data_IF_900088654330
#
_entry.id   IF_900088654330
#
_cell.length_a   1.000
_cell.length_b   1.000
_cell.length_c   1.000
_cell.angle_alpha   90.00
_cell.angle_beta   90.00
_cell.angle_gamma   90.00
#
_symmetry.space_group_name_H-M   'P 1'
#
loop_
_entity.id
_entity.type
_entity.pdbx_description
1 polymer ?
#
# COMPACT_ATOMS: atom_id res chain seq x y z
N UNK A 1 -14.00 13.67 9.49
CA UNK A 1 -13.04 15.37 9.97
C UNK A 1 -12.30 15.05 11.46
N UNK A 2 -11.87 16.22 11.71
CA UNK A 2 -10.92 16.21 12.57
C UNK A 2 -11.27 17.27 13.54
N UNK A 3 -12.48 17.77 14.42
CA UNK A 3 -12.43 18.70 15.58
C UNK A 3 -11.55 19.11 16.33
N UNK A 4 -10.50 20.14 16.52
CA UNK A 4 -9.51 20.26 17.79
C UNK A 4 -9.82 21.79 18.52
N UNK A 5 -10.21 21.72 19.88
CA UNK A 5 -10.02 22.73 20.59
C UNK A 5 -8.93 23.03 21.24
N UNK A 6 -8.29 23.79 20.66
CA UNK A 6 -6.73 25.19 20.85
C UNK A 6 -7.01 25.86 22.11
N UNK A 7 -5.83 25.91 23.01
CA UNK A 7 -5.44 26.83 23.84
C UNK A 7 -4.20 27.64 23.42
N UNK A 8 -4.25 29.05 22.65
CA UNK A 8 -2.78 29.10 22.10
C UNK A 8 -2.48 27.75 20.70
N UNK A 9 -1.07 27.47 21.13
CA UNK A 9 -0.88 26.23 19.97
C UNK A 9 -1.27 24.82 20.88
N UNK A 10 -1.59 24.84 21.82
CA UNK A 10 -1.88 23.40 22.77
C UNK A 10 -3.06 22.69 22.25
N UNK A 11 -3.33 21.52 21.83
CA UNK A 11 -4.02 20.97 21.54
C UNK A 11 -4.65 20.32 22.91
N UNK A 12 -6.15 20.97 23.32
CA UNK A 12 -6.98 20.29 24.68
C UNK A 12 -7.40 19.71 24.09
N UNK A 13 -8.84 18.92 23.30
CA UNK A 13 -9.64 18.50 23.28
C UNK A 13 -9.39 17.76 21.42
N UNK A 14 -8.99 16.72 21.13
CA UNK A 14 -9.67 15.74 19.38
C UNK A 14 -10.96 14.98 19.45
N UNK A 15 -11.67 15.89 18.72
CA UNK A 15 -12.95 14.72 18.17
C UNK A 15 -12.74 14.00 16.53
N UNK A 16 -12.51 13.09 16.41
CA UNK A 16 -12.68 12.30 15.13
C UNK A 16 -13.79 12.01 15.08
N UNK A 17 -13.88 12.18 13.80
CA UNK A 17 -15.08 11.99 13.41
C UNK A 17 -15.19 10.83 12.34
N UNK A 18 -15.20 9.53 12.14
CA UNK A 18 -15.25 8.63 10.68
C UNK A 18 -16.37 8.43 9.76
N UNK A 19 -16.02 8.41 9.13
CA UNK A 19 -17.70 7.91 8.47
C UNK A 19 -17.62 8.75 6.74
N UNK A 20 -17.06 10.09 6.50
CA UNK A 20 -17.40 10.96 5.83
C UNK A 20 -17.24 10.20 4.12
N UNK A 21 -16.11 9.38 4.25
CA UNK A 21 -15.78 8.40 2.76
C UNK A 21 -16.62 7.29 2.52
N UNK A 22 -17.49 6.86 3.74
CA UNK A 22 -18.33 6.05 3.76
C UNK A 22 -18.94 4.91 2.42
N UNK A 23 -18.92 4.46 1.65
CA UNK A 23 -19.42 4.50 -0.21
C UNK A 23 -20.39 3.55 0.32
N UNK A 24 -20.86 2.46 1.26
CA UNK A 24 -22.04 1.84 1.50
C UNK A 24 -21.64 0.50 0.79
N UNK A 25 -20.24 0.23 0.57
CA UNK A 25 -19.62 -0.99 -0.45
C UNK A 25 -20.25 -2.14 -0.08
N UNK A 26 -19.93 -2.65 1.45
CA UNK A 26 -20.38 -4.00 1.86
C UNK A 26 -22.03 -4.33 1.52
N UNK A 27 -22.88 -3.30 1.45
CA UNK A 27 -24.37 -3.33 1.26
C UNK A 27 -24.41 -3.29 -0.34
N UNK A 28 -23.67 -3.16 -1.21
CA UNK A 28 -23.75 -2.81 -2.60
C UNK A 28 -23.00 -4.05 -3.02
N UNK A 29 -22.29 -4.88 -2.10
CA UNK A 29 -22.03 -6.21 -2.57
C UNK A 29 -23.17 -7.38 -2.16
N UNK A 30 -24.16 -7.31 -1.24
CA UNK A 30 -24.91 -8.07 -1.33
C UNK A 30 -25.74 -8.58 -2.51
N UNK A 31 -26.00 -7.13 -3.93
CA UNK A 31 -26.51 -7.25 -4.64
C UNK A 31 -25.87 -7.60 -5.71
N UNK A 32 -24.78 -7.85 -6.19
CA UNK A 32 -23.87 -8.09 -7.11
C UNK A 32 -23.19 -9.42 -7.13
N UNK A 33 -22.56 -9.75 -8.01
CA UNK A 33 -22.29 -11.15 -8.18
C UNK A 33 -20.82 -11.34 -7.94
N UNK A 34 -19.75 -12.56 -7.36
CA UNK A 34 -18.30 -12.14 -7.39
C UNK A 34 -17.77 -11.00 -8.25
N UNK A 35 -17.89 -11.55 -9.59
CA UNK A 35 -16.88 -11.00 -10.22
C UNK A 35 -17.07 -9.23 -10.49
N UNK A 36 -18.57 -9.14 -10.29
CA UNK A 36 -18.97 -7.67 -9.83
C UNK A 36 -18.81 -6.98 -8.85
N UNK A 37 -18.39 -7.99 -7.70
CA UNK A 37 -17.94 -6.91 -6.47
C UNK A 37 -16.60 -6.71 -6.55
N UNK A 38 -15.34 -7.60 -7.70
CA UNK A 38 -13.90 -7.30 -7.75
C UNK A 38 -13.66 -5.62 -8.36
N UNK A 39 -14.68 -4.77 -8.92
CA UNK A 39 -15.04 -3.24 -9.15
C UNK A 39 -14.37 -2.88 -8.03
N UNK A 40 -15.40 -3.41 -6.72
CA UNK A 40 -15.72 -2.26 -5.66
C UNK A 40 -14.28 -2.56 -5.03
N UNK A 41 -13.88 -3.85 -4.94
CA UNK A 41 -12.35 -3.58 -3.76
C UNK A 41 -10.92 -3.25 -4.47
N UNK A 42 -11.13 -3.01 -5.41
CA UNK A 42 -10.06 -1.97 -5.77
C UNK A 42 -10.27 -0.80 -5.18
N UNK A 43 -11.46 0.11 -5.13
CA UNK A 43 -11.30 1.00 -4.58
C UNK A 43 -12.05 1.15 -3.10
N UNK A 44 -11.24 0.28 -2.12
CA UNK A 44 -11.80 0.20 -1.24
C UNK A 44 -10.37 0.77 -0.71
N UNK A 45 -8.92 0.37 -0.29
CA UNK A 45 -7.98 1.19 -0.06
C UNK A 45 -7.19 1.38 -1.98
N UNK A 46 -7.32 2.12 -2.01
CA UNK A 46 -7.04 2.46 -3.59
C UNK A 46 -5.60 2.69 -3.47
N UNK A 47 -4.89 3.12 -2.68
CA UNK A 47 -3.01 2.32 -3.22
C UNK A 47 -2.77 1.07 -2.57
N UNK A 48 -3.39 0.36 -2.45
CA UNK A 48 -3.56 -1.08 -2.67
C UNK A 48 -4.42 -1.78 -3.50
N UNK A 49 -4.64 -1.16 -4.47
CA UNK A 49 -5.80 -2.09 -5.32
C UNK A 49 -5.76 -3.40 -5.70
N UNK A 50 -4.46 -3.32 -6.10
CA UNK A 50 -4.22 -4.77 -6.57
C UNK A 50 -4.00 -5.75 -6.06
N UNK A 51 -3.75 -5.62 -4.35
CA UNK A 51 -4.01 -6.33 -3.13
C UNK A 51 -5.19 -6.47 -2.73
N UNK A 52 -6.33 -5.52 -2.35
CA UNK A 52 -7.31 -5.77 -2.61
C UNK A 52 -7.96 -6.58 -3.16
N UNK A 53 -8.02 -6.95 -4.37
CA UNK A 53 -8.80 -7.21 -5.48
C UNK A 53 -8.09 -8.51 -5.26
N UNK A 54 -6.93 -9.17 -4.93
CA UNK A 54 -6.04 -10.35 -5.34
C UNK A 54 -6.66 -10.60 -3.96
N UNK A 55 -6.62 -10.04 -2.82
CA UNK A 55 -7.36 -11.06 -1.51
C UNK A 55 -8.54 -11.47 -1.88
N UNK A 56 -9.60 -10.48 -2.86
CA UNK A 56 -10.80 -11.34 -2.94
C UNK A 56 -10.71 -12.67 -3.94
N UNK A 57 -9.98 -12.29 -5.09
CA UNK A 57 -9.70 -13.12 -5.75
C UNK A 57 -9.50 -14.56 -5.08
N UNK A 58 -8.18 -14.51 -4.61
CA UNK A 58 -7.86 -15.66 -3.91
C UNK A 58 -9.14 -16.26 -2.91
N UNK A 59 -9.96 -15.44 -2.14
CA UNK A 59 -10.96 -16.10 -1.57
C UNK A 59 -12.09 -16.52 -2.22
N UNK A 60 -12.62 -16.17 -2.74
CA UNK A 60 -13.50 -16.61 -4.31
C UNK A 60 -13.09 -17.59 -4.74
N UNK A 61 -11.35 -18.02 -5.31
CA UNK A 61 -10.93 -19.34 -6.13
C UNK A 61 -10.92 -20.65 -4.48
N UNK A 62 -10.27 -20.10 -3.60
CA UNK A 62 -10.45 -21.17 -2.92
C UNK A 62 -11.82 -21.80 -2.17
N UNK A 63 -12.91 -20.81 -2.21
CA UNK A 63 -14.21 -21.01 -1.93
C UNK A 63 -14.76 -22.04 -3.20
N UNK A 64 -14.36 -21.90 -4.40
CA UNK A 64 -14.73 -22.76 -5.77
C UNK A 64 -13.85 -23.53 -6.36
N UNK A 65 -12.56 -24.01 -5.46
CA UNK A 65 -11.30 -25.00 -5.68
C UNK A 65 -10.98 -24.76 -6.53
N UNK A 66 -10.83 -22.92 -7.65
CA UNK A 66 -10.20 -22.73 -8.57
C UNK A 66 -8.67 -23.11 -8.96
N UNK A 67 -7.80 -23.65 -9.17
CA UNK A 67 -6.31 -23.61 -9.30
C UNK A 67 -5.73 -22.55 -10.40
N UNK A 68 -4.77 -21.95 -9.90
CA UNK A 68 -4.34 -20.51 -10.17
C UNK A 68 -3.45 -21.14 -10.55
N UNK A 69 -2.70 -20.47 -12.30
CA UNK A 69 -1.14 -21.21 -12.86
C UNK A 69 -0.39 -20.56 -11.61
N UNK A 70 1.05 -21.64 -11.99
CA UNK A 70 2.12 -20.91 -10.67
C UNK A 70 2.44 -19.28 -11.47
N UNK A 71 2.87 -19.27 -12.94
CA UNK A 71 3.05 -18.17 -13.42
C UNK A 71 1.67 -16.88 -13.54
N UNK A 72 0.88 -16.89 -13.02
CA UNK A 72 0.16 -16.16 -12.22
C UNK A 72 0.48 -15.71 -10.78
N UNK A 73 0.51 -17.26 -10.22
CA UNK A 73 1.02 -16.49 -8.77
C UNK A 73 2.29 -15.18 -8.64
N UNK A 74 3.08 -15.40 -9.38
CA UNK A 74 4.48 -15.10 -9.50
C UNK A 74 4.24 -13.34 -10.41
N UNK A 75 3.07 -13.44 -11.34
CA UNK A 75 2.91 -11.89 -11.75
C UNK A 75 2.11 -11.30 -10.57
N UNK A 76 0.82 -11.77 -10.18
CA UNK A 76 -0.06 -11.18 -8.95
C UNK A 76 1.22 -10.94 -8.20
N UNK A 77 2.08 -11.77 -7.01
CA UNK A 77 2.79 -11.18 -6.27
C UNK A 77 3.88 -9.72 -6.94
N UNK A 78 4.50 -10.11 -8.21
CA UNK A 78 5.03 -8.86 -8.30
C UNK A 78 4.42 -7.72 -8.21
N UNK A 79 3.08 -7.98 -8.92
CA UNK A 79 1.90 -6.30 -9.10
C UNK A 79 1.63 -5.89 -7.79
N UNK A 80 1.85 -6.98 -6.47
CA UNK A 80 1.47 -6.43 -5.27
C UNK A 80 2.75 -6.06 -4.71
N UNK A 81 3.58 -6.05 -5.04
CA UNK A 81 4.89 -5.39 -3.96
C UNK A 81 5.37 -4.49 -4.50
N UNK A 82 4.98 -3.79 -6.28
CA UNK A 82 4.74 -2.79 -7.41
C UNK A 82 4.49 -1.81 -6.56
N UNK A 83 2.57 -2.08 -6.22
CA UNK A 83 1.94 -1.06 -5.28
C UNK A 83 2.17 -0.97 -4.08
N UNK A 84 2.72 -2.20 -3.32
CA UNK A 84 3.06 -1.50 -1.94
C UNK A 84 4.13 -0.46 -2.04
N UNK A 85 5.50 -0.65 -2.88
CA UNK A 85 6.64 0.55 -3.19
C UNK A 85 5.60 1.58 -3.43
N UNK A 86 4.71 1.63 -4.37
CA UNK A 86 3.80 2.84 -4.77
C UNK A 86 3.29 3.62 -3.58
N UNK A 87 2.48 2.91 -2.75
CA UNK A 87 2.02 3.06 -1.71
C UNK A 87 2.81 4.05 -0.70
N UNK A 88 4.05 3.47 -0.26
CA UNK A 88 4.93 3.68 0.78
C UNK A 88 5.86 5.15 0.14
N UNK A 89 5.80 5.42 -1.28
CA UNK A 89 6.38 6.47 -1.96
C UNK A 89 5.33 7.32 -1.47
N UNK A 90 3.81 7.22 -1.58
CA UNK A 90 3.21 8.19 -1.65
C UNK A 90 2.97 8.50 0.02
N UNK A 91 2.85 7.43 0.94
CA UNK A 91 2.89 7.75 2.54
C UNK A 91 3.90 8.04 2.61
N UNK A 92 5.57 8.15 2.32
CA UNK A 92 6.47 8.48 2.48
C UNK A 92 6.44 10.31 2.17
N UNK A 93 6.01 10.81 0.64
CA UNK A 93 5.80 12.23 0.09
C UNK A 93 4.47 13.33 1.25
N UNK A 94 3.81 12.41 1.54
CA UNK A 94 2.65 12.96 2.40
C UNK A 94 3.15 13.13 3.46
N UNK A 95 3.45 12.17 4.21
CA UNK A 95 4.33 12.86 5.78
C UNK A 95 5.24 14.19 5.89
N UNK A 96 6.23 13.83 4.62
CA UNK A 96 6.75 14.72 4.61
C UNK A 96 6.26 16.36 4.28
N UNK A 97 5.34 16.49 3.27
CA UNK A 97 4.44 17.47 3.45
C UNK A 97 3.63 17.79 4.56
N UNK A 98 3.20 16.99 5.42
CA UNK A 98 2.65 17.58 6.85
C UNK A 98 3.76 17.93 7.84
N UNK A 99 4.93 17.12 7.31
CA UNK A 99 5.73 17.97 8.13
C UNK A 99 7.03 19.31 8.08
N UNK A 100 6.48 19.57 6.61
CA UNK A 100 6.90 20.69 6.10
C UNK A 100 7.86 20.68 5.17
N UNK A 101 8.10 19.53 4.89
CA UNK A 101 9.16 19.27 3.82
C UNK A 101 8.94 18.90 2.64
N UNK A 102 8.53 19.51 2.07
CA UNK A 102 7.97 20.07 0.66
C UNK A 102 8.65 18.86 -0.69
N UNK A 103 9.83 19.49 -0.41
CA UNK A 103 11.01 19.38 -1.36
C UNK A 103 11.06 17.72 -1.92
N UNK A 104 11.12 17.15 -0.23
CA UNK A 104 10.60 15.64 -0.11
C UNK A 104 9.39 14.96 -0.15
N UNK A 105 8.55 15.71 -0.39
CA UNK A 105 7.33 16.01 -1.26
C UNK A 105 7.39 14.96 -2.89
N UNK A 106 8.18 16.24 -2.89
CA UNK A 106 8.12 15.74 -4.70
C UNK A 106 9.06 14.99 -5.13
N UNK A 107 10.27 14.75 -4.51
CA UNK A 107 11.13 13.17 -4.54
C UNK A 107 9.91 12.11 -4.41
N UNK A 108 9.17 11.95 -3.02
CA UNK A 108 8.82 10.92 -3.50
C UNK A 108 7.61 10.57 -4.92
N UNK A 109 6.59 11.84 -4.96
CA UNK A 109 5.76 12.02 -6.01
C UNK A 109 6.74 11.71 -7.24
N UNK A 110 8.09 11.94 -7.58
CA UNK A 110 8.79 11.95 -8.89
C UNK A 110 9.66 9.82 -8.73
N UNK A 111 9.55 9.40 -7.77
CA UNK A 111 9.97 8.40 -8.11
C UNK A 111 8.43 7.64 -8.26
N UNK A 112 7.87 7.76 -8.00
CA UNK A 112 6.17 6.96 -8.01
C UNK A 112 5.78 6.98 -9.40
N UNK A 113 5.94 8.12 -9.74
CA UNK A 113 5.47 7.97 -11.25
C UNK A 113 6.59 6.79 -11.99
N UNK A 114 7.57 6.36 -11.98
CA UNK A 114 8.37 5.17 -12.36
C UNK A 114 7.52 3.76 -12.57
N UNK A 115 7.05 3.77 -11.11
CA UNK A 115 5.97 2.52 -10.82
C UNK A 115 4.90 2.71 -11.50
N UNK A 116 4.18 4.12 -11.46
CA UNK A 116 3.01 3.80 -12.40
C UNK A 116 3.29 4.07 -13.67
N UNK A 117 4.15 4.04 -14.24
CA UNK A 117 4.46 3.82 -16.10
C UNK A 117 4.30 2.39 -16.25
N UNK A 118 5.09 1.88 -15.14
CA UNK A 118 5.29 0.30 -15.14
C UNK A 118 4.16 -0.12 -15.12
N UNK A 119 2.81 -0.01 -14.31
CA UNK A 119 1.76 -0.53 -14.02
C UNK A 119 0.76 -0.12 -15.43
N UNK A 120 0.69 1.14 -15.68
CA UNK A 120 0.08 1.85 -16.57
C UNK A 120 0.53 0.94 -17.85
N UNK A 121 1.45 0.84 -18.68
CA UNK A 121 1.92 -0.43 -19.47
C UNK A 121 1.42 -1.77 -19.26
N UNK A 122 1.62 -2.28 -18.09
CA UNK A 122 1.07 -3.54 -18.19
C UNK A 122 -0.54 -3.83 -18.08
N UNK A 123 -1.15 -3.10 -17.74
CA UNK A 123 -2.24 -3.23 -16.88
C UNK A 123 -3.71 -1.85 -17.83
N UNK A 124 -2.97 -1.15 -18.27
CA UNK A 124 -3.53 0.37 -18.65
C UNK A 124 -3.79 1.33 -17.57
N UNK A 125 -3.87 1.03 -16.53
CA UNK A 125 -4.29 1.77 -15.43
C UNK A 125 -3.33 2.15 -14.59
N UNK A 126 -3.03 3.31 -13.75
CA UNK A 126 -2.02 4.05 -13.42
C UNK A 126 -2.36 3.65 -11.55
N UNK A 127 -3.48 3.73 -11.23
CA UNK A 127 -3.52 3.85 -9.88
C UNK A 127 -5.16 2.68 -9.59
N UNK A 128 -5.89 2.48 -10.11
CA UNK A 128 -6.86 1.52 -10.27
C UNK A 128 -6.51 0.08 -11.20
N UNK A 129 -6.04 -0.61 -11.33
CA UNK A 129 -5.50 -1.53 -12.90
C UNK A 129 -6.90 -2.50 -12.82
N UNK A 130 -7.66 -2.53 -12.01
CA UNK A 130 -8.08 -3.70 -12.66
C UNK A 130 -7.79 -5.67 -13.01
N UNK A 131 -6.60 -5.36 -12.56
CA UNK A 131 -5.64 -6.94 -13.36
C UNK A 131 -6.09 -8.24 -12.80
N UNK A 132 -5.71 -8.16 -11.28
CA UNK A 132 -6.34 -9.27 -10.87
C UNK A 132 -7.70 -10.25 -11.09
N UNK A 133 -7.99 -11.13 -11.29
CA UNK A 133 -9.12 -11.69 -12.39
C UNK A 133 -9.33 -12.76 -11.34
N UNK A 134 -10.42 -13.97 -11.09
CA UNK A 134 -10.77 -14.68 -10.90
C UNK A 134 -10.02 -15.80 -11.26
N UNK A 135 -8.89 -16.89 -10.91
CA UNK A 135 -8.29 -18.16 -12.08
C UNK A 135 -7.35 -17.21 -12.87
N UNK A 136 -7.12 -15.92 -12.21
CA UNK A 136 -5.83 -15.37 -13.80
C UNK A 136 -5.97 -14.06 -13.70
N UNK A 137 -5.56 -13.39 -14.92
CA UNK A 137 -4.82 -11.77 -14.85
C UNK A 137 -5.72 -11.65 -15.95
N UNK A 138 -6.01 -10.41 -16.51
CA UNK A 138 -6.60 -9.98 -17.59
C UNK A 138 -5.70 -9.60 -18.77
N UNK A 139 -4.24 -9.93 -18.89
CA UNK A 139 -3.54 -10.13 -19.25
C UNK A 139 -2.75 -10.22 -19.26
N UNK A 140 -1.44 -10.89 -20.18
CA UNK A 140 -0.21 -11.08 -19.92
C UNK A 140 0.29 -9.89 -19.68
N UNK A 141 2.01 -10.29 -19.21
CA UNK A 141 2.85 -8.55 -18.41
C UNK A 141 3.69 -8.25 -19.70
N UNK A 142 3.33 -7.10 -20.04
CA UNK A 142 4.17 -6.13 -21.46
C UNK A 142 5.56 -7.04 -21.82
N UNK A 143 6.23 -7.02 -22.57
CA UNK A 143 7.55 -7.88 -23.19
C UNK A 143 8.51 -7.11 -22.17
N UNK A 144 8.43 -5.90 -21.80
CA UNK A 144 9.56 -5.15 -21.47
C UNK A 144 9.40 -4.88 -19.60
N UNK A 145 8.17 -5.48 -19.19
CA UNK A 145 7.61 -5.48 -17.75
C UNK A 145 9.23 -5.67 -17.06
N UNK A 146 9.82 -6.90 -17.35
CA UNK A 146 10.58 -7.68 -16.25
C UNK A 146 12.24 -6.47 -15.94
N UNK A 147 12.42 -6.10 -17.60
CA UNK A 147 13.51 -5.19 -17.93
C UNK A 147 13.43 -4.19 -17.00
N UNK A 148 11.78 -3.58 -17.01
CA UNK A 148 11.78 -2.14 -16.81
C UNK A 148 11.43 -2.30 -15.16
N UNK A 149 10.84 -3.52 -14.39
CA UNK A 149 10.79 -3.61 -12.51
C UNK A 149 12.85 -3.80 -12.62
N UNK A 150 13.05 -4.02 -13.34
CA UNK A 150 14.92 -4.34 -12.81
C UNK A 150 15.82 -3.10 -12.91
N UNK A 151 15.40 -1.96 -14.29
CA UNK A 151 15.92 -0.85 -13.94
C UNK A 151 15.45 -0.44 -12.26
N UNK A 152 13.88 -0.24 -12.83
CA UNK A 152 13.38 0.69 -11.34
C UNK A 152 13.85 0.31 -10.10
N UNK A 153 14.18 -1.05 -9.76
CA UNK A 153 14.77 -1.87 -8.29
C UNK A 153 15.87 -1.36 -8.26
N UNK A 154 17.16 -1.08 -9.46
CA UNK A 154 18.46 -0.59 -9.48
C UNK A 154 18.38 0.76 -8.96
N UNK A 155 17.86 1.74 -9.69
CA UNK A 155 17.28 3.02 -9.79
C UNK A 155 16.79 3.33 -8.02
N UNK A 156 16.47 2.71 -7.13
CA UNK A 156 15.50 2.90 -6.10
C UNK A 156 16.77 2.62 -5.22
N UNK A 157 17.87 1.73 -5.75
CA UNK A 157 18.96 1.92 -4.09
C UNK A 157 19.31 2.79 -3.43
N UNK A 158 19.84 3.84 -4.39
CA UNK A 158 20.40 5.22 -4.17
C UNK A 158 19.78 6.03 -4.00
N UNK A 159 17.94 5.87 -4.53
CA UNK A 159 17.31 6.76 -3.67
C UNK A 159 17.07 6.69 -2.34
N UNK A 160 16.77 5.61 -2.01
CA UNK A 160 17.11 5.52 -0.61
C UNK A 160 17.78 6.13 0.43
N UNK A 161 18.92 6.33 0.16
CA UNK A 161 19.93 6.91 0.58
C UNK A 161 19.49 9.03 0.68
N UNK A 162 19.37 9.24 -0.41
CA UNK A 162 18.52 10.81 -0.63
C UNK A 162 17.51 10.81 0.17
N UNK A 163 16.77 9.87 0.25
CA UNK A 163 15.10 10.00 1.28
C UNK A 163 15.68 9.82 2.73
N UNK A 164 16.88 9.08 3.21
CA UNK A 164 17.38 9.47 4.44
C UNK A 164 18.08 10.28 4.46
N UNK A 165 18.83 11.46 3.75
CA UNK A 165 19.64 12.47 4.16
C UNK A 165 18.67 13.68 3.95
N UNK A 166 17.32 14.20 3.26
CA UNK A 166 16.66 14.85 2.76
C UNK A 166 15.73 14.90 4.27
N UNK A 167 15.49 13.60 4.40
CA UNK A 167 14.35 13.40 5.61
C UNK A 167 14.53 12.66 6.79
N UNK A 168 14.69 11.26 6.80
CA UNK A 168 15.02 10.51 7.83
C UNK A 168 15.88 11.06 8.65
N UNK A 169 17.01 11.31 7.96
CA UNK A 169 18.66 11.89 9.02
C UNK A 169 18.39 13.34 9.39
N UNK A 170 17.36 13.96 8.46
CA UNK A 170 17.71 15.61 9.16
C UNK A 170 17.24 15.66 10.32
N UNK A 171 18.18 17.11 11.25
CA UNK A 171 17.99 17.04 12.58
C UNK A 171 16.32 17.97 12.86
N UNK A 172 15.95 18.59 11.73
CA UNK A 172 14.75 19.24 12.04
C UNK A 172 13.76 17.71 12.22
N UNK A 173 13.75 16.78 11.19
CA UNK A 173 12.29 16.25 10.93
C UNK A 173 12.67 14.89 12.01
N UNK A 174 13.96 14.88 12.96
CA UNK A 174 14.28 13.86 14.02
C UNK A 174 13.36 14.70 15.55
N UNK A 175 14.36 15.63 15.71
CA UNK A 175 13.77 16.83 16.74
C UNK A 175 11.93 16.71 16.68
N UNK A 176 11.41 16.97 16.04
CA UNK A 176 9.98 17.02 15.71
C UNK A 176 9.29 15.80 16.28
N UNK A 177 9.62 14.40 15.44
CA UNK A 177 9.65 12.92 15.21
C UNK A 177 9.71 12.72 16.93
N UNK A 178 10.75 12.61 17.23
CA UNK A 178 11.48 11.73 18.67
C UNK A 178 10.90 11.83 19.51
N UNK A 179 10.19 10.73 20.01
CA UNK A 179 9.00 10.60 21.11
C UNK A 179 7.80 11.36 21.51
N UNK A 180 7.28 11.57 19.88
CA UNK A 180 6.01 12.05 19.61
C UNK A 180 5.14 10.85 19.03
N UNK A 181 3.89 11.02 19.41
CA UNK A 181 3.13 9.41 19.07
C UNK A 181 3.31 8.24 19.26
N UNK A 182 4.34 8.12 20.36
CA UNK A 182 4.56 6.42 20.46
C UNK A 182 3.61 5.51 20.72
N UNK A 183 3.34 4.20 19.90
CA UNK A 183 2.51 3.30 19.75
C UNK A 183 3.78 2.15 20.31
N UNK A 184 3.09 1.69 21.82
CA UNK A 184 3.62 0.42 21.90
C UNK A 184 3.57 -0.88 21.67
N UNK A 185 3.96 -1.35 22.06
CA UNK A 185 3.86 -3.47 21.71
C UNK A 185 2.31 -3.99 21.61
N UNK A 186 2.17 -3.61 22.96
CA UNK A 186 0.94 -4.28 23.64
C UNK A 186 -0.65 -3.28 22.85
N UNK A 187 -0.26 -2.11 22.34
CA UNK A 187 -1.47 -1.38 22.02
C UNK A 187 -1.18 -1.79 20.82
N UNK A 188 -0.08 -1.25 19.32
CA UNK A 188 0.03 -2.50 18.65
C UNK A 188 -0.46 -3.70 18.05
N UNK A 189 -0.62 -4.90 18.91
CA UNK A 189 -1.45 -6.24 19.16
C UNK A 189 -3.00 -5.85 19.01
N UNK A 190 -3.08 -5.34 20.84
CA UNK A 190 -4.45 -4.83 20.95
C UNK A 190 -4.94 -4.42 19.52
N UNK A 191 -4.48 -3.19 18.92
CA UNK A 191 -5.42 -2.70 17.91
C UNK A 191 -5.05 -3.56 16.52
N UNK A 192 -4.30 -4.35 16.43
CA UNK A 192 -4.27 -5.38 15.13
C UNK A 192 -3.18 -4.90 14.29
N UNK A 193 -2.53 -3.83 14.51
CA UNK A 193 -1.37 -2.47 13.72
C UNK A 193 -0.43 -4.06 12.67
N UNK A 194 -0.34 -3.86 11.54
CA UNK A 194 0.64 -4.76 10.93
C UNK A 194 1.56 -3.83 10.21
N UNK A 195 2.30 -4.86 9.53
CA UNK A 195 3.25 -4.05 8.77
C UNK A 195 4.27 -2.88 9.35
N UNK A 196 4.80 -2.24 8.33
CA UNK A 196 5.53 -0.92 8.86
C UNK A 196 5.69 -0.58 10.31
N UNK A 197 4.31 -0.25 11.05
CA UNK A 197 3.48 0.61 11.82
C UNK A 197 3.69 -0.64 13.21
N UNK A 198 3.37 -1.70 12.75
CA UNK A 198 3.45 -3.06 13.88
C UNK A 198 5.00 -3.34 14.11
N UNK A 199 5.52 -3.24 13.17
CA UNK A 199 7.19 -3.78 12.92
C UNK A 199 7.94 -2.52 13.97
N UNK A 200 7.56 -0.84 13.05
CA UNK A 200 8.03 -0.03 14.00
C UNK A 200 7.84 0.16 15.74
N UNK A 201 6.77 -0.47 16.36
CA UNK A 201 6.22 -0.84 17.22
C UNK A 201 7.06 -1.84 18.10
N UNK A 202 7.76 -2.95 17.77
CA UNK A 202 8.71 -3.82 18.13
C UNK A 202 7.96 -5.19 18.29
N UNK A 203 6.76 -4.91 17.42
CA UNK A 203 5.78 -6.37 16.89
C UNK A 203 5.91 -6.93 15.47
N UNK A 204 6.92 -7.86 15.55
CA UNK A 204 7.59 -8.51 14.32
C UNK A 204 6.77 -9.50 13.79
N UNK A 205 5.40 -8.55 13.17
CA UNK A 205 4.59 -9.61 12.35
C UNK A 205 5.07 -9.38 10.60
N UNK A 206 5.13 -10.32 10.38
CA UNK A 206 5.14 -10.22 8.45
C UNK A 206 3.98 -11.55 7.90
N UNK A 207 3.11 -10.95 7.27
CA UNK A 207 1.65 -12.25 7.32
C UNK A 207 2.42 -13.04 6.40
N UNK A 208 3.26 -12.18 5.26
CA UNK A 208 3.81 -12.66 3.93
C UNK A 208 4.95 -13.94 4.64
N UNK A 209 5.67 -13.93 5.63
CA UNK A 209 6.12 -15.13 6.55
C UNK A 209 5.56 -16.35 7.32
N UNK A 210 4.32 -15.85 8.25
CA UNK A 210 4.10 -16.46 8.83
C UNK A 210 2.49 -17.30 8.76
N UNK A 211 2.04 -16.54 7.35
CA UNK A 211 1.12 -17.47 6.41
C UNK A 211 0.95 -16.97 5.26
N UNK A 212 1.96 -17.50 4.46
CA UNK A 212 2.42 -17.22 3.70
C UNK A 212 1.56 -17.92 2.23
N UNK A 213 1.03 -16.79 1.29
CA UNK A 213 0.52 -17.28 0.17
C UNK A 213 0.95 -16.86 -0.80
N UNK A 214 0.00 -17.21 -2.28
CA UNK A 214 0.63 -17.11 -3.48
C UNK A 214 2.18 -17.74 -3.18
N UNK A 215 3.01 -16.86 -3.63
CA UNK A 215 4.47 -17.19 -3.74
C UNK A 215 5.26 -17.01 -2.72
N UNK A 216 4.94 -16.40 -1.90
CA UNK A 216 5.38 -15.83 -1.01
C UNK A 216 6.23 -17.27 -0.04
N UNK A 217 5.62 -18.28 -0.02
CA UNK A 217 6.21 -19.32 0.58
C UNK A 217 7.80 -19.89 -0.57
N UNK A 218 7.71 -19.44 -1.13
CA UNK A 218 8.79 -19.81 -2.46
C UNK A 218 10.31 -18.95 -2.66
N UNK A 219 9.87 -17.47 -1.78
CA UNK A 219 10.94 -16.14 -2.20
C UNK A 219 11.33 -15.98 -0.88
#
# INVERSE_FOLDING_TARGET
>A
MLFRSLEGEIIKKLDVHCGYIHRGIEKMCEELTYPQTLALTDRLDYLGASQNRHALCMCIEKGLGVEVPERVQYIRTIMDELQRIDSHLLFFACLCMDMGALTAFFYGFRDREKVLDILEQTTGGRLIQTYNTIGGVQADIHPDFVRKVKEFIAYMRPVLREYHEIFTGNVIAQERLKGTGVLTREDAISFGATGGTGRAAGWACDVRKRHPYAVYGKV
#
